data_IF_612630303671
#
_entry.id   IF_612630303671
#
_cell.length_a   1.000
_cell.length_b   1.000
_cell.length_c   1.000
_cell.angle_alpha   90.00
_cell.angle_beta   90.00
_cell.angle_gamma   90.00
#
_symmetry.space_group_name_H-M   'P 1'
#
loop_
_entity.id
_entity.type
_entity.pdbx_description
1 polymer ?
#
# COMPACT_ATOMS: atom_id res chain seq x y z
N UNK A 1 21.18 0.09 -10.14
CA UNK A 1 22.10 1.55 -10.49
C UNK A 1 21.39 2.88 -10.82
N UNK A 2 21.94 3.80 -10.34
CA UNK A 2 21.25 5.52 -10.75
C UNK A 2 22.35 6.09 -10.95
N UNK A 3 22.09 7.18 -11.96
CA UNK A 3 23.49 8.17 -12.42
C UNK A 3 22.10 9.63 -12.05
N UNK A 4 23.15 10.43 -11.19
CA UNK A 4 22.51 11.62 -11.63
C UNK A 4 23.27 12.51 -11.69
N UNK A 5 23.02 14.16 -12.79
CA UNK A 5 24.20 15.12 -13.18
C UNK A 5 24.08 15.80 -11.93
N UNK A 6 24.90 16.37 -11.50
CA UNK A 6 25.32 17.33 -10.62
C UNK A 6 25.35 18.49 -11.70
N UNK A 7 24.74 19.55 -11.30
CA UNK A 7 24.46 21.05 -11.35
C UNK A 7 25.35 21.81 -10.48
N UNK A 8 25.52 23.01 -10.88
CA UNK A 8 26.15 24.48 -10.01
C UNK A 8 24.86 24.56 -8.81
N UNK A 9 24.27 24.74 -8.91
CA UNK A 9 23.00 24.95 -8.10
C UNK A 9 23.15 23.86 -6.45
N UNK A 10 23.42 22.51 -6.69
CA UNK A 10 24.14 21.74 -5.72
C UNK A 10 25.64 21.63 -5.36
N UNK A 11 26.25 22.95 -5.28
CA UNK A 11 27.49 22.74 -4.70
C UNK A 11 27.83 23.48 -3.31
N UNK A 12 28.09 23.17 -2.56
CA UNK A 12 28.17 22.90 -1.14
C UNK A 12 27.35 22.23 -0.02
N UNK A 13 26.62 21.40 -1.15
CA UNK A 13 26.05 20.15 -0.82
C UNK A 13 26.80 19.10 0.03
N UNK A 14 26.59 18.13 0.63
CA UNK A 14 26.75 16.64 1.02
C UNK A 14 26.37 16.23 -0.08
N UNK A 15 27.15 15.07 -0.05
CA UNK A 15 26.32 14.29 -1.40
C UNK A 15 25.04 13.21 -0.56
N UNK A 16 25.67 13.38 0.59
CA UNK A 16 23.84 12.97 1.70
C UNK A 16 22.77 13.57 1.58
N UNK A 17 23.22 15.30 1.53
CA UNK A 17 22.33 16.20 1.64
C UNK A 17 21.54 16.42 0.39
N UNK A 18 22.10 16.09 -0.56
CA UNK A 18 22.09 16.04 -1.86
C UNK A 18 21.01 15.07 -2.26
N UNK A 19 21.35 13.91 -1.74
CA UNK A 19 20.66 12.17 -1.97
C UNK A 19 19.22 12.53 -1.07
N UNK A 20 19.10 13.04 -0.13
CA UNK A 20 17.89 13.31 1.08
C UNK A 20 17.14 14.39 0.31
N UNK A 21 17.34 15.63 0.39
CA UNK A 21 16.78 16.64 0.24
C UNK A 21 15.96 16.75 -1.47
N UNK A 22 17.46 16.62 -2.53
CA UNK A 22 16.63 16.67 -4.26
C UNK A 22 16.56 15.13 -4.50
N UNK A 23 17.04 14.14 -4.05
CA UNK A 23 16.54 12.75 -4.76
C UNK A 23 15.83 11.76 -3.70
N UNK A 24 15.29 12.49 -3.01
CA UNK A 24 14.32 11.95 -1.74
C UNK A 24 14.65 10.84 -1.16
N UNK A 25 16.28 10.18 -1.10
CA UNK A 25 16.75 9.25 0.01
C UNK A 25 16.17 9.56 0.78
N UNK A 26 15.82 8.52 2.09
CA UNK A 26 15.88 8.41 3.24
C UNK A 26 17.33 7.92 3.62
N UNK A 27 17.24 8.23 5.13
CA UNK A 27 18.28 8.27 5.98
C UNK A 27 18.46 7.03 6.13
N UNK A 28 18.18 5.51 6.29
CA UNK A 28 18.14 4.45 6.37
C UNK A 28 18.37 4.19 4.72
N UNK A 29 17.86 4.76 3.91
CA UNK A 29 18.54 4.10 2.27
C UNK A 29 20.09 4.83 2.36
N UNK A 30 20.83 5.52 2.48
CA UNK A 30 21.82 6.09 2.21
C UNK A 30 22.85 5.30 3.35
N UNK A 31 22.23 4.68 4.26
CA UNK A 31 23.58 3.39 4.63
C UNK A 31 23.72 2.42 3.94
N UNK A 32 22.95 2.29 2.67
CA UNK A 32 22.81 0.89 2.04
C UNK A 32 22.95 1.08 0.87
N UNK A 33 23.87 2.75 0.64
CA UNK A 33 24.59 2.98 -0.77
C UNK A 33 25.90 3.11 -1.04
N UNK A 34 26.32 2.54 -2.07
CA UNK A 34 28.07 3.27 -2.54
C UNK A 34 27.85 4.43 -3.36
N UNK A 35 28.45 5.03 -3.23
CA UNK A 35 28.73 6.85 -4.53
C UNK A 35 29.82 6.38 -5.04
N UNK A 36 29.66 6.73 -5.99
CA UNK A 36 31.03 7.27 -7.16
C UNK A 36 30.34 9.10 -8.10
N UNK A 37 31.92 9.61 -7.73
CA UNK A 37 31.46 11.04 -8.37
C UNK A 37 32.42 10.69 -9.00
N UNK A 38 32.18 10.76 -10.63
CA UNK A 38 33.10 10.50 -11.97
C UNK A 38 33.88 9.31 -11.70
N UNK A 39 33.46 8.39 -11.52
CA UNK A 39 33.70 7.40 -11.92
C UNK A 39 34.81 6.64 -10.34
N UNK A 40 34.98 7.59 -9.78
CA UNK A 40 35.67 7.52 -7.74
C UNK A 40 34.65 7.05 -7.05
N UNK A 41 34.89 5.94 -5.94
CA UNK A 41 34.10 5.84 -5.29
C UNK A 41 34.21 7.10 -4.11
N UNK A 42 33.60 7.39 -3.37
CA UNK A 42 33.25 8.86 -2.56
C UNK A 42 32.26 7.99 -1.17
N UNK A 43 32.96 9.03 -0.10
CA UNK A 43 31.71 8.64 1.20
C UNK A 43 30.86 9.68 0.59
N UNK A 44 29.76 9.34 1.59
CA UNK A 44 28.55 10.15 1.34
C UNK A 44 28.52 11.84 1.75
N UNK A 45 29.48 11.50 2.74
CA UNK A 45 29.81 13.01 3.79
C UNK A 45 30.69 14.07 2.50
N UNK A 46 30.92 13.32 1.58
CA UNK A 46 31.76 14.38 0.90
C UNK A 46 31.29 15.44 0.46
N UNK A 47 31.43 16.58 0.38
CA UNK A 47 31.00 17.80 -0.54
C UNK A 47 31.56 18.13 -1.80
N UNK A 48 30.12 18.31 -2.51
CA UNK A 48 30.02 18.41 -4.18
C UNK A 48 31.06 19.72 -4.06
N UNK A 49 31.66 19.98 -4.89
CA UNK A 49 32.79 21.26 -5.23
C UNK A 49 32.67 21.58 -6.94
N UNK A 50 31.92 20.87 -7.70
CA UNK A 50 32.31 20.38 -9.42
C UNK A 50 30.86 19.59 -9.59
N UNK A 51 30.69 20.62 -11.36
CA UNK A 51 29.80 19.35 -11.65
C UNK A 51 30.33 17.85 -12.17
N UNK A 52 29.54 17.06 -12.25
CA UNK A 52 29.77 15.65 -12.66
C UNK A 52 28.85 14.70 -12.82
N UNK A 53 29.04 13.60 -12.73
CA UNK A 53 27.95 12.46 -12.86
C UNK A 53 28.19 11.56 -10.94
N UNK A 54 27.62 11.75 -10.42
CA UNK A 54 26.85 10.70 -9.35
C UNK A 54 26.49 9.45 -9.56
N UNK A 55 27.02 8.59 -9.45
CA UNK A 55 26.65 7.10 -9.35
C UNK A 55 26.22 6.74 -8.35
N UNK A 56 25.13 6.07 -7.88
CA UNK A 56 24.56 5.19 -7.07
C UNK A 56 24.27 4.28 -6.99
N UNK A 57 24.99 2.99 -6.12
CA UNK A 57 24.75 2.10 -6.07
C UNK A 57 24.44 1.17 -5.19
N UNK A 58 22.76 1.12 -5.04
CA UNK A 58 22.18 0.28 -3.85
C UNK A 58 22.89 -0.98 -3.81
N UNK A 59 22.88 -1.31 -2.56
CA UNK A 59 23.40 -2.37 -1.78
C UNK A 59 21.97 -3.65 -1.82
N UNK A 60 21.94 -4.44 -2.60
CA UNK A 60 20.94 -5.55 -2.95
C UNK A 60 20.53 -5.95 -1.54
N UNK A 61 19.85 -5.73 -0.92
CA UNK A 61 18.72 -6.64 0.41
C UNK A 61 18.67 -8.01 0.07
N UNK A 62 19.20 -8.79 0.75
CA UNK A 62 19.09 -9.97 0.57
C UNK A 62 17.26 -9.85 1.19
N UNK A 63 16.37 -11.07 0.85
CA UNK A 63 14.82 -11.01 1.27
C UNK A 63 15.12 -12.70 1.82
N UNK A 64 14.28 -12.76 3.50
CA UNK A 64 14.39 -13.64 4.05
C UNK A 64 13.17 -14.12 3.66
N UNK A 65 12.34 -13.72 2.91
CA UNK A 65 10.98 -14.60 2.02
C UNK A 65 11.36 -15.17 1.35
N UNK A 66 10.90 -16.73 1.65
CA UNK A 66 10.92 -17.90 0.59
C UNK A 66 9.86 -17.57 -0.94
N UNK A 67 10.50 -17.59 -2.18
CA UNK A 67 10.07 -17.35 -3.18
C UNK A 67 8.95 -18.69 -3.63
N UNK A 68 7.85 -18.74 -3.77
CA UNK A 68 6.62 -19.91 -3.61
C UNK A 68 6.15 -19.33 -4.80
N UNK A 69 5.77 -20.16 -5.93
CA UNK A 69 4.88 -20.03 -6.58
C UNK A 69 3.17 -19.92 -6.50
N UNK A 70 2.98 -18.28 -6.50
CA UNK A 70 1.06 -17.81 -5.98
C UNK A 70 1.10 -17.34 -7.59
N UNK A 71 -0.29 -17.40 -8.42
CA UNK A 71 -0.61 -16.84 -9.33
C UNK A 71 -0.62 -15.30 -8.62
N UNK A 72 -0.15 -14.47 -9.32
CA UNK A 72 -0.54 -13.02 -9.35
C UNK A 72 -1.26 -12.44 -10.72
N UNK A 73 -2.29 -11.31 -10.01
CA UNK A 73 -2.88 -10.82 -11.34
C UNK A 73 -2.14 -9.12 -11.07
N UNK A 74 -1.11 -9.17 -12.27
CA UNK A 74 -0.46 -8.11 -12.50
C UNK A 74 -1.46 -6.84 -12.89
N UNK A 75 -2.23 -5.57 -12.56
CA UNK A 75 -2.76 -4.60 -12.99
C UNK A 75 -1.45 -3.86 -13.84
N UNK A 76 -0.39 -3.27 -13.22
CA UNK A 76 0.83 -2.28 -13.28
C UNK A 76 2.12 -2.78 -13.01
N UNK A 77 2.55 -2.31 -14.15
CA UNK A 77 4.27 -2.52 -13.69
C UNK A 77 5.27 -2.18 -14.49
N UNK A 78 6.19 -0.69 -13.68
CA UNK A 78 7.63 0.03 -14.50
C UNK A 78 8.59 -0.73 -13.99
N UNK A 79 9.28 0.38 -13.57
CA UNK A 79 10.64 0.15 -13.32
C UNK A 79 10.86 0.73 -11.52
N UNK A 80 9.50 1.59 -11.34
CA UNK A 80 9.54 2.21 -9.96
C UNK A 80 8.39 1.27 -8.82
N UNK A 81 7.27 0.82 -9.61
CA UNK A 81 6.32 0.82 -9.24
C UNK A 81 5.54 -0.64 -10.03
N UNK A 82 5.67 -1.66 -8.90
CA UNK A 82 4.52 -2.93 -9.04
C UNK A 82 2.85 -2.65 -8.54
N UNK A 83 1.66 -3.30 -8.91
CA UNK A 83 0.61 -2.63 -8.83
C UNK A 83 -0.40 -4.17 -8.84
N UNK A 84 -1.10 -5.01 -8.17
CA UNK A 84 -1.75 -6.22 -8.44
C UNK A 84 -2.35 -6.30 -7.68
N UNK A 85 -3.32 -6.89 -8.05
CA UNK A 85 -5.02 -7.40 -7.42
C UNK A 85 -4.63 -8.60 -6.86
N UNK A 86 -4.84 -8.29 -5.55
CA UNK A 86 -4.63 -9.57 -4.15
C UNK A 86 -5.91 -10.22 -4.45
N UNK A 87 -5.80 -11.77 -4.90
CA UNK A 87 -7.31 -12.09 -4.24
C UNK A 87 -7.43 -12.28 -2.70
N UNK A 88 -8.44 -12.63 -2.64
CA UNK A 88 -8.84 -12.92 -1.04
C UNK A 88 -7.97 -14.21 -0.69
N UNK A 89 -8.33 -14.43 0.89
CA UNK A 89 -7.53 -15.63 1.48
C UNK A 89 -6.32 -15.53 1.18
N UNK A 90 -5.40 -14.46 1.09
CA UNK A 90 -4.03 -14.56 0.56
C UNK A 90 -3.78 -13.55 1.77
N UNK A 91 -2.89 -13.61 2.78
CA UNK A 91 -2.13 -12.83 3.97
C UNK A 91 -1.22 -12.13 2.86
N UNK A 92 -1.23 -10.83 3.01
CA UNK A 92 -0.15 -9.61 2.56
C UNK A 92 1.21 -10.02 2.53
N UNK A 93 1.80 -10.03 3.81
CA UNK A 93 3.41 -10.29 4.88
C UNK A 93 3.32 -11.36 5.04
N UNK A 94 4.51 -12.00 5.94
CA UNK A 94 4.48 -13.18 6.33
C UNK A 94 4.28 -12.91 7.69
N UNK A 95 3.81 -13.35 8.58
CA UNK A 95 3.87 -12.84 10.32
C UNK A 95 4.22 -14.37 10.76
N UNK A 96 3.65 -14.07 12.41
CA UNK A 96 4.47 -15.29 13.56
C UNK A 96 3.66 -16.49 13.14
N UNK A 97 2.38 -16.51 12.29
CA UNK A 97 1.18 -17.46 12.45
C UNK A 97 1.35 -17.77 11.07
N UNK A 98 1.89 -17.35 9.92
CA UNK A 98 1.89 -17.53 8.93
C UNK A 98 3.36 -17.25 8.15
N UNK A 99 4.18 -18.07 7.91
CA UNK A 99 5.50 -17.70 7.48
C UNK A 99 5.47 -17.64 6.03
N UNK A 100 4.47 -18.78 5.49
CA UNK A 100 4.59 -19.39 3.99
C UNK A 100 3.20 -18.76 3.40
N UNK A 101 3.33 -18.88 1.75
CA UNK A 101 1.88 -18.68 1.54
C UNK A 101 1.21 -16.94 1.21
N UNK A 102 2.26 -16.10 1.40
CA UNK A 102 1.84 -14.94 1.17
C UNK A 102 1.91 -14.14 0.17
N UNK A 103 0.95 -13.23 -0.24
CA UNK A 103 1.45 -12.25 -1.32
C UNK A 103 2.62 -11.81 -1.99
N UNK A 104 3.59 -11.71 -0.71
CA UNK A 104 4.98 -11.15 -0.37
C UNK A 104 5.84 -12.09 -1.19
N UNK A 105 5.42 -13.61 -0.63
CA UNK A 105 6.18 -15.31 -0.99
C UNK A 105 6.09 -14.78 -2.58
N UNK A 106 4.74 -15.04 -3.25
CA UNK A 106 4.79 -14.85 -4.94
C UNK A 106 5.35 -14.17 -5.12
N UNK A 107 5.56 -12.70 -5.06
CA UNK A 107 6.11 -11.47 -5.29
C UNK A 107 8.04 -11.86 -5.51
N UNK A 108 8.22 -12.15 -4.48
CA UNK A 108 9.45 -12.64 -4.56
C UNK A 108 9.84 -13.72 -5.41
N UNK A 109 8.57 -14.78 -5.61
CA UNK A 109 9.14 -15.89 -6.74
C UNK A 109 9.21 -14.90 -8.56
N UNK A 110 8.01 -14.47 -8.67
CA UNK A 110 8.05 -13.84 -9.47
C UNK A 110 9.05 -12.89 -10.29
N UNK A 111 9.53 -12.01 -9.84
CA UNK A 111 11.17 -11.27 -9.75
C UNK A 111 12.09 -11.89 -9.66
N UNK A 112 12.16 -13.15 -8.84
CA UNK A 112 13.17 -14.11 -9.03
C UNK A 112 12.87 -15.23 -10.42
N UNK A 113 11.94 -15.95 -11.38
CA UNK A 113 11.98 -15.95 -12.51
C UNK A 113 12.32 -14.94 -13.16
N UNK A 114 11.49 -13.49 -13.24
CA UNK A 114 11.93 -12.41 -14.65
C UNK A 114 13.28 -12.00 -14.69
N UNK A 115 13.81 -12.00 -13.35
CA UNK A 115 15.17 -10.77 -13.30
C UNK A 115 16.37 -11.75 -12.54
N UNK A 116 16.28 -13.48 -12.47
CA UNK A 116 17.30 -14.25 -11.65
C UNK A 116 17.57 -13.77 -10.46
N UNK A 117 17.50 -12.53 -10.04
CA UNK A 117 17.77 -12.15 -8.29
C UNK A 117 16.55 -12.10 -7.40
N UNK A 118 17.26 -11.82 -5.97
CA UNK A 118 16.47 -11.57 -4.82
C UNK A 118 15.63 -10.23 -4.78
N UNK A 119 14.21 -10.41 -4.75
CA UNK A 119 13.39 -8.95 -4.79
C UNK A 119 12.91 -9.00 -3.05
N UNK A 120 13.22 -7.61 -2.61
CA UNK A 120 12.34 -7.58 -1.38
C UNK A 120 11.31 -6.64 -1.64
N UNK A 121 10.08 -6.77 -1.16
CA UNK A 121 8.87 -6.66 -1.61
C UNK A 121 8.59 -5.13 -0.54
N UNK A 122 8.46 -4.20 -0.79
CA UNK A 122 8.59 -2.64 -0.13
C UNK A 122 6.64 -2.58 -0.27
N UNK A 123 5.52 -3.37 0.04
CA UNK A 123 3.74 -2.86 0.23
C UNK A 123 4.15 -1.32 0.95
N UNK A 124 3.51 -0.43 -0.49
CA UNK A 124 3.05 0.85 0.39
C UNK A 124 1.61 1.10 1.38
N UNK A 125 0.77 -0.31 0.75
CA UNK A 125 -0.52 -0.32 1.67
C UNK A 125 -0.15 -2.01 1.87
N UNK A 126 -1.49 -2.09 2.52
CA UNK A 126 -1.77 -3.94 3.01
C UNK A 126 -3.37 -3.90 2.95
N UNK A 127 -3.87 -5.18 2.63
CA UNK A 127 -5.33 -5.66 2.81
C UNK A 127 -4.96 -6.58 3.65
N UNK A 128 -6.08 -6.38 4.53
CA UNK A 128 -6.47 -7.94 5.36
C UNK A 128 -6.11 -9.13 4.36
N UNK A 129 -6.23 -10.67 5.25
CA UNK A 129 -6.64 -11.72 4.20
C UNK A 129 -7.51 -12.04 3.30
N UNK A 130 -8.56 -11.75 3.87
CA UNK A 130 -9.93 -11.80 3.28
C UNK A 130 -10.67 -10.64 1.99
N UNK A 131 -10.02 -9.25 2.21
CA UNK A 131 -9.93 -7.92 1.63
C UNK A 131 -9.10 -8.48 0.51
N UNK A 132 -9.68 -8.34 -0.91
CA UNK A 132 -9.35 -8.31 -1.99
C UNK A 132 -9.25 -7.00 -2.62
N UNK A 133 -8.56 -6.91 -3.82
CA UNK A 133 -7.97 -5.72 -4.89
C UNK A 133 -6.47 -5.62 -4.67
N UNK A 134 -6.46 -3.99 -4.78
CA UNK A 134 -5.46 -3.12 -5.35
C UNK A 134 -4.17 -3.19 -4.23
N UNK A 135 -3.05 -3.54 -4.41
CA UNK A 135 -2.10 -3.29 -3.52
C UNK A 135 -0.82 -2.76 -4.46
N UNK A 136 -0.10 -1.29 -3.86
CA UNK A 136 0.74 -0.73 -4.30
C UNK A 136 2.06 -1.17 -3.84
N UNK A 137 3.22 -1.75 -4.78
CA UNK A 137 4.67 -2.17 -4.20
C UNK A 137 5.67 -1.57 -5.04
N UNK A 138 6.64 -0.55 -4.04
CA UNK A 138 7.83 0.18 -4.48
C UNK A 138 8.84 -1.08 -4.85
N UNK A 139 8.89 -1.05 -5.87
CA UNK A 139 10.28 -2.21 -6.51
C UNK A 139 11.58 -1.63 -5.75
N UNK A 140 11.75 0.06 -5.79
CA UNK A 140 13.31 0.06 -5.07
C UNK A 140 12.66 0.78 -3.95
N UNK A 141 13.87 1.34 -2.72
CA UNK A 141 13.71 2.38 -1.54
C UNK A 141 13.44 4.04 -2.28
N UNK A 142 13.90 4.30 -3.45
CA UNK A 142 13.32 5.50 -3.63
C UNK A 142 11.95 5.98 -4.02
N UNK A 143 11.54 4.65 -4.70
CA UNK A 143 10.32 4.53 -4.87
C UNK A 143 9.34 4.38 -3.83
N UNK A 144 9.58 3.86 -2.78
CA UNK A 144 9.18 3.59 -1.65
C UNK A 144 9.02 4.58 -0.92
N UNK A 145 10.65 5.75 -0.67
CA UNK A 145 10.31 7.01 -0.04
C UNK A 145 9.49 8.18 -0.22
N UNK A 146 9.69 7.81 -1.50
CA UNK A 146 8.57 8.93 -2.37
C UNK A 146 6.92 8.57 -2.32
N UNK A 147 6.66 8.10 -2.68
CA UNK A 147 5.21 7.51 -2.16
C UNK A 147 4.81 7.85 -0.99
N UNK A 148 5.62 7.47 0.05
CA UNK A 148 5.57 7.96 1.87
C UNK A 148 5.38 9.04 1.97
N UNK A 149 6.17 10.42 0.85
CA UNK A 149 6.57 11.65 1.45
C UNK A 149 5.56 12.39 0.65
N UNK A 150 5.23 11.77 -0.61
CA UNK A 150 5.16 13.02 -1.79
C UNK A 150 4.00 12.21 -2.63
N UNK A 151 4.00 10.75 -2.70
CA UNK A 151 3.22 10.07 -3.42
C UNK A 151 1.14 10.35 -3.79
N UNK A 152 1.05 11.18 -2.73
CA UNK A 152 -0.44 11.63 -2.27
C UNK A 152 -1.99 10.47 -2.92
N UNK A 153 -1.22 9.26 -2.12
CA UNK A 153 -1.98 7.86 -2.51
C UNK A 153 -3.19 8.39 -2.02
N UNK A 154 -4.07 8.09 -2.78
CA UNK A 154 -5.33 8.25 -2.64
C UNK A 154 -5.86 6.50 -2.63
N UNK A 155 -6.79 5.80 -1.85
CA UNK A 155 -7.63 4.54 -2.05
C UNK A 155 -8.75 4.76 -1.93
N UNK A 156 -9.64 3.97 -3.02
CA UNK A 156 -10.86 3.64 -3.13
C UNK A 156 -11.32 2.23 -2.64
N UNK A 157 -12.29 1.95 -1.98
CA UNK A 157 -13.30 0.73 -2.03
C UNK A 157 -14.43 0.46 -2.03
N UNK A 158 -15.03 -0.53 -2.39
CA UNK A 158 -16.37 -1.24 -2.27
C UNK A 158 -16.25 -1.81 -1.24
N UNK A 159 -17.89 -1.75 -0.94
CA UNK A 159 -18.20 -2.13 0.06
C UNK A 159 -19.54 -2.36 0.31
N UNK A 160 -19.84 -3.77 0.71
CA UNK A 160 -21.82 -4.33 0.79
C UNK A 160 -21.73 -4.21 2.44
N UNK A 161 -22.73 -3.74 2.68
CA UNK A 161 -23.11 -3.30 4.15
C UNK A 161 -24.22 -3.81 4.73
N UNK A 162 -24.64 -4.51 5.82
CA UNK A 162 -25.71 -4.55 6.51
C UNK A 162 -26.78 -3.46 6.58
N UNK A 163 -28.12 -3.88 5.66
CA UNK A 163 -28.95 -2.29 6.33
C UNK A 163 -28.85 -1.14 5.38
N UNK A 164 -30.36 -0.59 5.33
CA UNK A 164 -30.02 0.31 4.50
C UNK A 164 -29.29 2.11 4.67
N UNK A 165 -28.31 2.78 4.50
CA UNK A 165 -27.86 3.71 5.10
C UNK A 165 -28.58 5.03 3.69
N UNK A 166 -29.16 5.70 4.76
CA UNK A 166 -29.61 6.84 4.43
C UNK A 166 -29.15 8.06 3.40
N UNK A 167 -28.68 8.60 4.60
CA UNK A 167 -27.37 9.23 3.57
C UNK A 167 -26.48 8.66 2.34
N UNK A 168 -26.50 9.71 1.42
CA UNK A 168 -26.11 9.82 0.15
C UNK A 168 -24.21 10.02 0.40
N UNK A 169 -23.56 10.47 1.38
CA UNK A 169 -22.57 10.81 1.63
C UNK A 169 -22.37 11.59 3.37
N UNK A 170 -21.36 10.47 3.55
CA UNK A 170 -20.94 10.95 5.30
C UNK A 170 -19.15 10.84 5.24
N UNK A 171 -18.68 11.66 6.46
CA UNK A 171 -17.14 11.10 6.93
C UNK A 171 -17.37 10.66 8.12
N UNK A 172 -16.37 9.53 8.36
CA UNK A 172 -16.39 9.47 9.69
C UNK A 172 -15.23 9.63 10.16
N UNK A 173 -14.48 10.58 11.43
CA UNK A 173 -13.52 10.81 11.80
C UNK A 173 -13.61 10.57 13.43
N UNK A 174 -13.20 9.21 13.41
CA UNK A 174 -13.21 8.08 14.87
C UNK A 174 -11.69 7.08 15.27
N UNK A 175 -11.42 7.76 16.05
CA UNK A 175 -9.82 7.16 16.43
C UNK A 175 -9.95 5.56 16.74
N UNK A 176 -9.21 4.63 16.37
CA UNK A 176 -9.04 3.66 16.45
C UNK A 176 -7.92 2.97 17.02
N UNK A 177 -7.99 2.15 17.73
CA UNK A 177 -7.59 1.67 18.90
C UNK A 177 -7.30 0.42 19.62
N UNK A 178 -6.72 -0.72 20.00
CA UNK A 178 -7.01 -1.92 20.41
C UNK A 178 -7.20 -1.97 21.70
N UNK A 179 -8.49 -3.11 22.42
CA UNK A 179 -8.61 -3.46 23.39
C UNK A 179 -7.62 -4.56 23.55
N UNK A 180 -6.40 -4.81 24.92
CA UNK A 180 -5.66 -5.60 24.94
C UNK A 180 -4.90 -6.32 24.24
N UNK A 181 -4.82 -8.27 24.09
CA UNK A 181 -4.47 -8.67 22.94
C UNK A 181 -5.48 -8.98 22.04
N UNK A 182 -7.00 -8.20 21.51
CA UNK A 182 -7.47 -9.03 20.87
C UNK A 182 -6.82 -8.21 19.54
N UNK A 183 -7.42 -9.41 18.64
CA UNK A 183 -7.23 -8.64 17.23
C UNK A 183 -8.00 -7.80 16.76
N UNK A 184 -9.65 -7.92 16.84
CA UNK A 184 -10.47 -6.90 16.36
C UNK A 184 -9.94 -5.60 17.02
N UNK A 185 -10.13 -4.40 15.98
CA UNK A 185 -10.32 -2.99 16.50
C UNK A 185 -11.31 -2.37 17.25
N UNK A 186 -11.25 -1.23 17.56
CA UNK A 186 -12.59 -0.56 18.33
C UNK A 186 -12.24 0.92 18.88
N UNK A 187 -13.69 1.73 18.22
CA UNK A 187 -13.47 3.23 18.79
C UNK A 187 -13.01 3.43 19.88
N UNK A 188 -11.97 4.27 20.32
CA UNK A 188 -11.61 4.48 21.64
C UNK A 188 -11.16 5.91 21.09
N UNK A 189 -11.01 6.73 22.25
CA UNK A 189 -10.44 8.10 22.50
C UNK A 189 -9.12 8.59 22.45
N UNK A 190 -8.28 7.92 22.87
CA UNK A 190 -6.90 7.73 22.64
C UNK A 190 -6.45 6.82 21.72
N UNK A 191 -7.40 6.35 20.65
CA UNK A 191 -7.14 5.71 19.84
C UNK A 191 -5.93 6.36 18.82
N UNK A 192 -5.91 5.83 17.16
CA UNK A 192 -4.99 6.27 16.51
C UNK A 192 -5.87 7.18 15.21
N UNK A 193 -5.89 8.72 15.42
CA UNK A 193 -6.69 8.97 14.51
C UNK A 193 -6.52 8.25 13.18
N UNK A 194 -8.45 8.48 12.80
CA UNK A 194 -8.33 7.50 11.17
C UNK A 194 -9.85 8.65 10.99
N UNK A 195 -9.40 8.95 9.75
CA UNK A 195 -10.75 9.08 8.55
C UNK A 195 -10.99 8.84 7.65
N UNK A 196 -12.29 8.61 7.51
CA UNK A 196 -12.75 7.57 6.18
C UNK A 196 -14.14 8.75 5.71
N UNK A 197 -13.88 8.80 4.11
CA UNK A 197 -15.19 9.15 3.73
C UNK A 197 -16.10 8.22 2.86
N UNK A 198 -17.42 8.17 2.89
CA UNK A 198 -17.81 7.27 2.87
C UNK A 198 -19.43 7.69 1.82
N UNK A 199 -19.40 6.65 0.18
CA UNK A 199 -20.56 7.20 -0.45
C UNK A 199 -21.35 6.41 -0.63
N UNK A 200 -22.46 6.35 -0.47
CA UNK A 200 -23.74 5.55 -1.18
C UNK A 200 -23.62 5.42 -2.83
N UNK A 201 -23.45 4.05 -3.14
CA UNK A 201 -23.47 4.22 -4.69
C UNK A 201 -25.22 3.03 -5.07
N UNK A 202 -25.58 2.54 -3.90
CA UNK A 202 -26.67 1.71 -4.76
C UNK A 202 -27.32 1.06 -3.20
N UNK A 203 -28.86 1.31 -2.70
CA UNK A 203 -29.51 0.65 -1.93
C UNK A 203 -29.99 -0.36 -2.58
N UNK A 204 -30.07 -1.49 -2.02
CA UNK A 204 -30.72 -2.75 -2.39
C UNK A 204 -31.83 -3.46 -1.22
N UNK A 205 -32.82 -2.64 -1.26
CA UNK A 205 -34.07 -2.75 -0.58
C UNK A 205 -34.84 -3.72 0.15
N UNK A 206 -34.56 -4.76 -1.20
CA UNK A 206 -34.79 -6.38 -1.06
C UNK A 206 -34.17 -6.86 0.24
N UNK A 207 -33.34 -6.87 0.31
CA UNK A 207 -32.11 -7.61 0.66
C UNK A 207 -31.71 -7.27 1.97
N UNK A 208 -32.07 -5.70 2.28
CA UNK A 208 -31.54 -5.03 3.16
C UNK A 208 -30.31 -4.46 3.55
N UNK A 209 -29.36 -4.39 2.40
CA UNK A 209 -28.05 -4.24 1.74
C UNK A 209 -27.45 -2.92 0.99
N UNK A 210 -26.74 -2.30 1.71
CA UNK A 210 -26.03 -1.05 0.88
C UNK A 210 -24.45 -1.23 0.23
N UNK A 211 -24.84 -0.98 -0.98
CA UNK A 211 -23.28 -0.75 -1.57
C UNK A 211 -22.68 0.57 -1.10
N UNK A 212 -21.31 0.60 -0.99
CA UNK A 212 -20.74 1.84 -0.41
C UNK A 212 -19.75 2.06 -1.12
N UNK A 213 -19.36 3.29 -1.91
CA UNK A 213 -17.72 3.39 -1.91
C UNK A 213 -16.88 3.99 -0.35
N UNK A 214 -15.66 4.04 -0.10
CA UNK A 214 -14.77 4.66 0.57
C UNK A 214 -13.87 4.95 0.41
N UNK A 215 -13.80 6.02 0.71
CA UNK A 215 -11.78 6.90 0.55
C UNK A 215 -11.24 6.79 1.76
N UNK A 216 -9.97 5.95 1.99
CA UNK A 216 -9.32 6.42 2.89
C UNK A 216 -8.66 7.36 2.87
N UNK A 217 -8.55 8.36 4.22
CA UNK A 217 -7.43 9.03 4.17
C UNK A 217 -6.63 8.85 4.89
N UNK A 218 -6.37 7.81 6.04
CA UNK A 218 -5.72 7.39 7.01
C UNK A 218 -5.66 5.82 6.74
N UNK A 219 -4.71 5.16 7.58
CA UNK A 219 -4.95 3.27 6.82
C UNK A 219 -4.38 2.46 8.16
N UNK A 220 -5.70 2.72 9.25
CA UNK A 220 -5.08 1.98 10.30
C UNK A 220 -5.98 0.48 9.84
N UNK A 221 -5.60 -0.56 11.11
CA UNK A 221 -6.02 -1.56 11.24
C UNK A 221 -7.64 -1.85 10.75
N UNK A 222 -7.96 -2.60 9.79
CA UNK A 222 -9.55 -3.10 10.15
C UNK A 222 -10.19 -1.22 9.88
N UNK A 223 -9.90 -0.39 9.44
CA UNK A 223 -10.35 0.98 9.56
C UNK A 223 -12.05 0.93 8.86
N UNK A 224 -11.98 0.45 7.76
CA UNK A 224 -13.46 0.24 7.32
C UNK A 224 -14.23 -0.03 7.68
N UNK A 225 -13.71 -1.31 8.44
CA UNK A 225 -14.40 -2.30 8.86
C UNK A 225 -15.34 -1.95 10.31
N UNK A 226 -14.35 -1.16 10.69
CA UNK A 226 -14.14 -0.73 12.35
C UNK A 226 -15.61 0.78 12.24
N UNK A 227 -15.07 1.43 11.18
CA UNK A 227 -16.13 2.43 10.93
C UNK A 227 -17.28 1.88 10.53
N UNK A 228 -17.66 1.37 9.54
CA UNK A 228 -18.92 0.97 9.48
C UNK A 228 -19.28 0.19 10.14
N UNK A 229 -19.27 -0.70 10.96
CA UNK A 229 -19.83 -1.28 12.44
C UNK A 229 -20.12 -0.52 13.45
N UNK A 230 -19.14 1.03 13.87
CA UNK A 230 -19.50 1.60 14.31
C UNK A 230 -20.83 2.38 14.18
N UNK A 231 -21.10 2.31 12.88
CA UNK A 231 -22.46 2.77 12.39
C UNK A 231 -23.45 2.09 12.55
N UNK A 232 -23.50 1.19 12.92
CA UNK A 232 -24.54 0.20 12.85
C UNK A 232 -24.72 -0.89 11.18
N UNK A 233 -23.48 -1.04 10.49
CA UNK A 233 -23.95 -1.06 8.72
C UNK A 233 -22.27 -1.88 8.72
N UNK A 234 -22.27 -3.45 9.21
CA UNK A 234 -21.19 -4.21 9.15
C UNK A 234 -21.37 -4.55 7.95
N UNK A 235 -19.63 -4.89 7.20
CA UNK A 235 -19.80 -5.17 6.09
C UNK A 235 -20.10 -6.98 6.04
N UNK A 236 -21.21 -7.12 5.01
CA UNK A 236 -21.79 -8.51 4.69
C UNK A 236 -20.27 -9.84 4.84
N UNK A 237 -20.55 -10.69 5.66
CA UNK A 237 -19.61 -11.87 5.49
C UNK A 237 -17.90 -11.23 6.58
N UNK A 238 -18.32 -10.42 7.16
CA UNK A 238 -17.09 -9.87 8.35
C UNK A 238 -17.46 -10.42 9.24
N UNK A 239 -16.69 -11.66 9.60
CA UNK A 239 -16.89 -12.28 11.03
C UNK A 239 -16.02 -12.10 12.14
N UNK A 240 -15.55 -10.77 12.26
CA UNK A 240 -15.33 -10.14 13.53
C UNK A 240 -16.07 -8.99 13.67
N UNK A 241 -16.96 -8.40 12.72
CA UNK A 241 -17.37 -7.16 12.93
C UNK A 241 -18.62 -7.19 13.23
N UNK A 242 -19.14 -8.74 12.17
CA UNK A 242 -20.15 -8.70 11.94
C UNK A 242 -21.21 -9.23 12.83
N UNK A 243 -22.39 -9.01 13.04
CA UNK A 243 -23.17 -9.75 14.20
C UNK A 243 -24.56 -11.05 13.84
N UNK A 244 -24.74 -10.64 12.19
CA UNK A 244 -25.70 -11.81 11.56
C UNK A 244 -24.85 -12.49 10.99
N UNK A 245 -25.07 -14.12 10.93
CA UNK A 245 -24.65 -14.77 9.61
C UNK A 245 -24.72 -14.52 8.34
N UNK A 246 -23.85 -14.35 7.31
CA UNK A 246 -23.62 -14.29 5.92
C UNK A 246 -23.58 -15.72 5.45
N UNK A 247 -24.33 -15.52 4.15
CA UNK A 247 -23.93 -17.00 3.18
C UNK A 247 -22.66 -16.52 2.73
N UNK A 248 -22.10 -15.36 2.60
CA UNK A 248 -21.16 -14.81 2.10
C UNK A 248 -19.54 -15.33 2.82
N UNK A 249 -18.70 -15.44 1.88
CA UNK A 249 -17.44 -16.79 2.59
C UNK A 249 -16.84 -15.66 3.65
N UNK A 250 -16.56 -14.23 3.19
CA UNK A 250 -15.99 -13.64 3.53
C UNK A 250 -16.25 -12.13 3.77
N UNK A 251 -15.47 -11.29 4.30
CA UNK A 251 -16.10 -9.92 3.79
C UNK A 251 -16.01 -9.51 3.00
N UNK A 252 -17.28 -7.84 2.45
CA UNK A 252 -17.56 -8.29 0.94
C UNK A 252 -16.51 -6.65 0.84
N UNK A 253 -15.40 -6.49 0.56
CA UNK A 253 -14.55 -5.45 0.70
C UNK A 253 -13.42 -5.59 -0.06
N UNK A 254 -13.10 -4.72 -1.11
CA UNK A 254 -12.70 -4.56 -1.96
C UNK A 254 -12.16 -3.26 -2.72
N UNK A 255 -10.71 -2.93 -2.54
CA UNK A 255 -10.00 -1.80 -3.12
C UNK A 255 -9.46 -1.71 -4.06
N UNK A 256 -10.68 -1.32 -5.17
CA UNK A 256 -11.02 -0.90 -6.52
C UNK A 256 -10.15 -0.44 -7.61
N UNK A 257 -9.72 0.95 -6.52
CA UNK A 257 -9.58 2.02 -6.85
C UNK A 257 -8.28 2.74 -6.35
N UNK A 258 -6.97 2.97 -7.02
CA UNK A 258 -6.01 3.94 -6.49
C UNK A 258 -5.67 4.62 -7.76
N UNK A 259 -4.94 6.51 -6.66
CA UNK A 259 -4.49 7.45 -7.45
C UNK A 259 -3.37 7.65 -6.91
N UNK A 260 -2.51 8.52 -7.41
CA UNK A 260 -0.74 8.57 -6.55
C UNK A 260 -0.23 9.38 -7.46
N UNK A 261 1.04 10.26 -7.15
CA UNK A 261 2.05 10.90 -8.00
C UNK A 261 2.85 9.95 -8.36
N UNK A 262 3.03 9.69 -9.31
CA UNK A 262 4.50 8.46 -10.10
C UNK A 262 5.67 8.97 -9.63
N UNK A 263 6.78 7.97 -8.72
CA UNK A 263 7.74 8.65 -8.46
C UNK A 263 8.67 9.22 -9.36
N UNK A 264 9.01 8.77 -10.80
CA UNK A 264 9.50 9.16 -11.56
C UNK A 264 9.12 10.51 -12.53
N UNK A 265 8.03 10.30 -12.92
CA UNK A 265 7.32 11.25 -14.14
C UNK A 265 6.67 12.48 -13.65
N UNK A 266 6.41 12.07 -11.84
CA UNK A 266 5.53 12.89 -11.32
C UNK A 266 3.87 13.07 -11.71
N UNK A 267 3.79 12.34 -13.00
CA UNK A 267 1.95 12.69 -13.43
C UNK A 267 1.62 11.65 -12.34
N UNK A 268 0.12 11.99 -12.42
CA UNK A 268 -1.06 11.39 -11.01
C UNK A 268 -1.13 10.01 -12.39
N UNK A 269 -0.82 9.17 -11.79
CA UNK A 269 -1.36 7.96 -12.28
C UNK A 269 -2.65 7.09 -11.30
N UNK A 270 -3.41 7.14 -12.35
CA UNK A 270 -5.20 6.28 -11.70
C UNK A 270 -5.76 5.02 -12.43
N UNK A 271 -5.50 4.24 -11.40
CA UNK A 271 -6.16 2.91 -11.57
C UNK A 271 -6.94 2.16 -11.22
N UNK A 272 -7.53 1.92 -12.25
CA UNK A 272 -9.25 1.24 -11.34
C UNK A 272 -9.62 -0.49 -11.56
N UNK A 273 -9.52 -1.22 -11.46
CA UNK A 273 -10.60 -2.38 -11.62
C UNK A 273 -11.94 -2.88 -11.32
N UNK A 274 -12.79 -3.76 -12.16
CA UNK A 274 -13.79 -4.02 -11.41
C UNK A 274 -14.27 -4.60 -10.30
N UNK A 275 -15.25 -4.50 -9.71
CA UNK A 275 -15.43 -5.38 -8.56
C UNK A 275 -15.31 -6.69 -8.44
N UNK A 276 -14.49 -7.30 -7.11
CA UNK A 276 -14.44 -8.84 -7.40
C UNK A 276 -15.81 -9.65 -7.80
N UNK A 277 -16.02 -11.03 -8.57
CA UNK A 277 -16.49 -11.20 -8.87
C UNK A 277 -18.07 -11.93 -7.95
N UNK A 278 -17.58 -11.89 -6.58
CA UNK A 278 -18.50 -12.70 -5.80
C UNK A 278 -19.10 -11.12 -4.63
N UNK A 279 -18.88 -9.93 -5.76
CA UNK A 279 -19.43 -8.88 -4.67
C UNK A 279 -20.09 -8.36 -6.15
N UNK A 280 -20.36 -9.25 -7.24
CA UNK A 280 -20.63 -8.57 -8.54
C UNK A 280 -22.62 -9.57 -8.17
N UNK A 281 -23.61 -8.95 -7.43
CA UNK A 281 -24.82 -9.01 -7.75
C UNK A 281 -25.93 -9.22 -8.87
N UNK A 282 -26.10 -10.84 -9.17
CA UNK A 282 -27.00 -10.61 -10.39
C UNK A 282 -28.10 -9.98 -10.55
#
# INVERSE_FOLDING_TARGET
MKRFKIEKEHFGYKISEYLKEVQNYSGRGLRQVEVFLDGKKVRVTKQIKRQGILKVIEKEKETNIKPIKIPLDIVFEDEDILIVNKQPFLVTHPTKKKVDMTLANGIVYYFKEKDGKDFVPRFYNRLDMDTSGLIIIAKNSFAQAFLQNFGDVKKYYMALVHGIINEDEMTIEEPIGRVGDSLRREILKDGQYAKTHVKTIKRYEKSDVTLVECELFTGRTHQIRVHLSHLGHPILGDKLYGDKPDDVKRQMLHSYKVSFVHPRTKEIKELEIGMYEDMKSE
#
